data_IF_478423319548
#
_entry.id   IF_478423319548
#
_cell.length_a   1.000
_cell.length_b   1.000
_cell.length_c   1.000
_cell.angle_alpha   90.00
_cell.angle_beta   90.00
_cell.angle_gamma   90.00
#
_symmetry.space_group_name_H-M   'P 1'
#
loop_
_entity.id
_entity.type
_entity.pdbx_description
1 polymer ?
#
# COMPACT_ATOMS: atom_id res chain seq x y z
N UNK A 1 8.01 -8.28 6.49
CA UNK A 1 8.27 -6.55 5.98
C UNK A 1 7.72 -6.57 4.56
N UNK A 2 7.73 -5.08 3.99
CA UNK A 2 7.70 -4.74 2.77
C UNK A 2 8.52 -3.57 2.46
N UNK A 3 9.48 -3.89 1.43
CA UNK A 3 10.49 -3.07 0.79
C UNK A 3 10.51 -2.90 -0.50
N UNK A 4 10.91 -1.45 -0.77
CA UNK A 4 10.85 -0.92 -1.69
C UNK A 4 11.95 -1.57 -2.82
N UNK A 5 11.34 -2.62 -4.11
CA UNK A 5 11.87 -3.13 -5.20
C UNK A 5 11.30 -2.25 -6.46
N UNK A 6 12.37 -2.92 -7.37
CA UNK A 6 12.26 -2.30 -8.39
C UNK A 6 12.08 -2.95 -9.94
N UNK A 7 10.92 -2.75 -10.87
CA UNK A 7 10.58 -3.72 -12.30
C UNK A 7 11.94 -4.24 -12.91
N UNK A 8 11.80 -5.01 -13.81
CA UNK A 8 12.98 -5.44 -14.71
C UNK A 8 13.19 -3.50 -15.66
N UNK A 9 12.19 -2.79 -15.69
CA UNK A 9 12.20 -1.76 -16.38
C UNK A 9 12.49 -0.17 -15.40
N UNK A 10 12.50 -0.58 -14.49
CA UNK A 10 13.72 0.20 -13.43
C UNK A 10 11.82 1.18 -12.57
N UNK A 11 10.71 0.28 -13.30
CA UNK A 11 9.13 1.61 -12.16
C UNK A 11 9.38 0.68 -10.62
N UNK A 12 9.25 1.38 -9.95
CA UNK A 12 9.21 1.35 -8.48
C UNK A 12 8.09 0.53 -7.84
N UNK A 13 8.08 -0.13 -7.01
CA UNK A 13 6.99 -1.04 -6.22
C UNK A 13 7.13 -1.33 -4.57
N UNK A 14 6.16 -1.74 -4.24
CA UNK A 14 6.53 -2.04 -2.55
C UNK A 14 6.17 -3.65 -2.72
N UNK A 15 6.56 -4.35 -2.03
CA UNK A 15 6.58 -5.77 -2.12
C UNK A 15 7.14 -6.59 -1.29
N UNK A 16 6.71 -7.61 -0.59
CA UNK A 16 7.24 -8.38 0.46
C UNK A 16 8.75 -8.85 0.57
N UNK A 17 9.31 -8.88 1.07
CA UNK A 17 10.74 -9.68 1.53
C UNK A 17 10.90 -10.88 0.70
N UNK A 18 10.14 -11.66 1.49
CA UNK A 18 10.32 -13.52 1.31
C UNK A 18 9.53 -13.58 -0.07
N UNK A 19 9.58 -12.91 -1.28
CA UNK A 19 8.96 -12.97 -2.56
C UNK A 19 9.85 -14.59 -2.83
N UNK A 20 8.95 -15.74 -3.29
CA UNK A 20 7.74 -16.37 -3.43
C UNK A 20 6.75 -16.30 -2.77
N UNK A 21 6.52 -16.17 -1.35
CA UNK A 21 5.75 -17.14 -0.32
C UNK A 21 5.06 -16.20 -0.05
N UNK A 22 5.16 -14.49 -0.25
CA UNK A 22 4.02 -13.35 -0.05
C UNK A 22 4.09 -13.01 -1.73
N UNK A 23 3.11 -12.83 -2.13
CA UNK A 23 2.32 -12.21 -3.16
C UNK A 23 1.87 -10.81 -2.96
N UNK A 24 2.40 -10.12 -2.14
CA UNK A 24 1.82 -8.69 -1.83
C UNK A 24 3.03 -7.70 -2.64
N UNK A 25 1.83 -7.23 -3.58
CA UNK A 25 2.65 -6.28 -4.43
C UNK A 25 2.02 -4.61 -4.53
N UNK A 26 2.27 -3.60 -4.51
CA UNK A 26 1.37 -2.21 -4.92
C UNK A 26 2.34 -1.09 -5.03
N UNK A 27 1.80 -0.18 -6.11
CA UNK A 27 3.10 1.00 -6.69
C UNK A 27 2.39 2.02 -5.77
N UNK A 28 1.66 2.52 -4.90
CA UNK A 28 1.45 3.43 -3.99
C UNK A 28 2.47 2.21 -2.39
N UNK A 29 2.82 4.01 -1.78
CA UNK A 29 3.39 3.22 -0.07
C UNK A 29 2.33 2.51 0.61
N UNK A 30 2.47 1.54 0.81
CA UNK A 30 1.01 1.08 2.27
C UNK A 30 1.75 1.71 3.29
N UNK A 31 0.62 2.76 3.85
CA UNK A 31 0.66 2.72 5.82
C UNK A 31 0.43 1.84 6.54
N UNK A 32 0.56 1.88 7.87
CA UNK A 32 0.70 1.20 8.39
C UNK A 32 -0.96 1.04 9.19
N UNK A 33 -1.47 1.66 8.58
CA UNK A 33 -3.41 1.70 9.30
C UNK A 33 -3.94 0.73 8.39
N UNK A 34 -4.73 0.47 8.94
CA UNK A 34 -5.89 -0.45 8.37
C UNK A 34 -7.17 0.50 8.14
N UNK A 35 -8.15 0.28 7.04
CA UNK A 35 -9.32 1.19 6.80
C UNK A 35 -10.60 0.44 7.68
N UNK A 36 -11.04 2.10 8.31
CA UNK A 36 -12.15 1.76 9.62
C UNK A 36 -13.65 0.71 8.77
N UNK A 37 -13.52 0.99 7.53
CA UNK A 37 -14.77 0.67 6.62
C UNK A 37 -14.69 -0.88 6.21
N UNK A 38 -13.78 -1.43 5.82
CA UNK A 38 -13.78 -2.76 5.38
C UNK A 38 -12.38 -3.59 6.00
N UNK A 39 -11.32 -2.88 6.99
CA UNK A 39 -10.31 -3.56 6.99
C UNK A 39 -9.49 -3.97 6.37
N UNK A 40 -9.35 -3.43 5.45
CA UNK A 40 -8.31 -3.53 3.79
C UNK A 40 -6.84 -2.45 4.26
N UNK A 41 -5.98 -2.34 3.84
CA UNK A 41 -4.60 -1.86 3.96
C UNK A 41 -5.18 -0.33 3.39
N UNK A 42 -4.70 0.29 3.57
CA UNK A 42 -4.53 1.87 3.41
C UNK A 42 -3.06 2.21 2.88
N UNK A 43 -3.23 2.69 1.74
CA UNK A 43 -2.07 3.34 1.13
C UNK A 43 -2.06 4.48 1.04
N UNK A 44 -0.35 5.54 1.18
CA UNK A 44 -0.39 7.40 1.04
C UNK A 44 -0.75 8.01 -0.35
N UNK A 45 -0.83 8.91 -0.52
CA UNK A 45 -1.12 9.54 -1.56
C UNK A 45 -1.67 10.97 -1.51
N UNK A 46 0.07 11.57 -0.97
CA UNK A 46 -0.24 13.05 -0.87
C UNK A 46 -0.04 13.01 0.65
N UNK A 47 -0.52 13.87 1.55
CA UNK A 47 -1.21 13.76 2.58
C UNK A 47 -2.17 13.33 3.28
N UNK A 48 -2.61 12.34 3.19
CA UNK A 48 -3.75 11.48 3.20
C UNK A 48 -3.61 10.17 2.96
N UNK A 49 -4.03 9.61 3.29
CA UNK A 49 -4.63 7.94 3.27
C UNK A 49 -5.87 7.30 2.90
N UNK A 50 -5.07 6.58 1.68
CA UNK A 50 -6.84 6.17 0.80
C UNK A 50 -6.60 4.72 0.81
N UNK A 51 -8.09 4.10 1.06
CA UNK A 51 -7.99 2.10 0.94
C UNK A 51 -7.80 1.77 -0.60
N UNK A 52 -7.03 0.90 -0.67
CA UNK A 52 -6.17 0.40 -1.48
C UNK A 52 -7.46 -0.64 -2.50
N UNK A 53 -8.58 -1.20 -1.62
CA UNK A 53 -9.94 -1.58 -2.30
C UNK A 53 -10.77 -0.05 -3.23
N UNK A 54 -10.79 0.05 -4.03
CA UNK A 54 -11.50 1.04 -4.97
C UNK A 54 -12.66 0.80 -4.93
N UNK A 55 -13.61 -0.28 -4.37
CA UNK A 55 -14.93 -0.34 -4.06
C UNK A 55 -15.13 0.43 -2.46
N UNK A 56 -14.44 0.22 -1.95
CA UNK A 56 -14.63 1.14 -0.75
C UNK A 56 -14.59 2.53 -0.62
N UNK A 57 -13.13 2.98 -1.33
CA UNK A 57 -12.87 4.20 -1.60
C UNK A 57 -12.92 5.23 -0.18
N UNK A 58 -12.69 4.77 0.92
CA UNK A 58 -12.47 5.19 2.16
C UNK A 58 -11.30 6.32 1.82
N UNK A 59 -10.84 7.46 2.53
CA UNK A 59 -9.66 8.30 2.61
C UNK A 59 -10.16 8.89 4.13
N UNK A 60 -9.17 9.21 4.47
CA UNK A 60 -8.62 9.73 5.89
C UNK A 60 -7.19 10.81 5.97
N UNK A 61 -6.99 11.40 7.10
CA UNK A 61 -5.67 12.37 6.99
C UNK A 61 -4.17 11.60 7.75
N UNK A 62 -3.77 11.86 6.58
CA UNK A 62 -1.93 11.45 7.10
C UNK A 62 -1.60 11.93 8.75
N UNK A 63 -2.16 11.29 9.46
CA UNK A 63 -1.21 11.46 10.78
C UNK A 63 0.21 11.58 11.00
N UNK A 64 1.01 12.47 10.90
CA UNK A 64 2.30 12.72 10.57
C UNK A 64 2.89 12.58 11.91
#
# INVERSE_FOLDING_TARGET
>A
DVVIRKTKKGRKYYGCINNPECEFMTWQKPSNTRCEKCGGFMVEKGSKLVCDDKSCGHVMALDK
#
